data_IF_252396467765
#
_entry.id   IF_252396467765
#
_cell.length_a   1.000
_cell.length_b   1.000
_cell.length_c   1.000
_cell.angle_alpha   90.00
_cell.angle_beta   90.00
_cell.angle_gamma   90.00
#
_symmetry.space_group_name_H-M   'P 1'
#
loop_
_entity.id
_entity.type
_entity.pdbx_description
1 polymer ?
#
# COMPACT_ATOMS: atom_id res chain seq x y z
N UNK A 1 -7.57 -7.87 11.11
CA UNK A 1 -7.14 -7.82 10.14
C UNK A 1 -7.64 -6.27 9.42
N UNK A 2 -6.93 -5.80 8.85
CA UNK A 2 -7.48 -4.00 8.55
C UNK A 2 -7.96 -4.28 6.81
N UNK A 3 -8.50 -3.16 6.22
CA UNK A 3 -8.97 -3.20 4.78
C UNK A 3 -8.96 -1.10 4.47
N UNK A 4 -8.47 -0.88 3.76
CA UNK A 4 -7.90 0.07 2.80
C UNK A 4 -8.39 0.42 1.52
N UNK A 5 -9.48 1.54 1.81
CA UNK A 5 -9.09 2.12 0.14
C UNK A 5 -8.45 3.54 0.33
N UNK A 6 -7.49 3.62 -0.61
CA UNK A 6 -6.91 4.35 -1.39
C UNK A 6 -7.16 5.29 -2.83
N UNK A 7 -7.91 6.30 -2.87
CA UNK A 7 -8.29 6.88 -3.88
C UNK A 7 -6.67 7.55 -5.04
N UNK A 8 -6.96 7.26 -6.17
CA UNK A 8 -5.86 7.84 -6.99
C UNK A 8 -5.92 9.07 -7.11
N UNK A 9 -4.98 9.90 -7.56
CA UNK A 9 -4.63 11.50 -7.50
C UNK A 9 -4.17 11.87 -8.81
N UNK A 10 -4.48 13.23 -9.09
CA UNK A 10 -4.00 14.08 -9.99
C UNK A 10 -3.25 15.49 -9.28
N UNK A 11 -1.82 15.75 -9.90
CA UNK A 11 -1.34 16.72 -9.59
C UNK A 11 -1.28 18.21 -10.41
N UNK A 12 -0.89 19.37 -10.36
CA UNK A 12 -0.39 20.29 -11.01
C UNK A 12 -1.61 20.59 -11.27
N UNK A 13 -2.94 20.49 -11.73
CA UNK A 13 -4.00 21.25 -12.11
C UNK A 13 -3.70 22.70 -12.82
N UNK A 14 -3.06 22.71 -14.14
CA UNK A 14 -2.64 24.00 -14.32
C UNK A 14 -1.24 24.72 -14.05
N UNK A 15 -1.63 26.02 -13.26
CA UNK A 15 -0.91 26.49 -12.44
C UNK A 15 -0.69 26.34 -11.05
N UNK A 16 -1.16 25.52 -10.30
CA UNK A 16 -0.45 24.54 -9.00
C UNK A 16 0.23 23.96 -9.55
N UNK A 17 1.36 24.09 -9.43
CA UNK A 17 2.37 23.61 -9.74
C UNK A 17 3.01 23.00 -8.47
N UNK A 18 3.44 21.73 -8.04
CA UNK A 18 3.58 21.63 -6.74
C UNK A 18 3.22 21.61 -5.20
N UNK A 19 1.07 22.44 -5.81
CA UNK A 19 0.84 22.46 -4.54
C UNK A 19 -0.49 21.97 -4.63
N UNK A 20 -1.45 21.87 -5.97
CA UNK A 20 -2.56 21.28 -5.94
C UNK A 20 -2.57 19.77 -6.47
N UNK A 21 -3.42 19.11 -5.50
CA UNK A 21 -4.19 17.54 -5.59
C UNK A 21 -5.41 17.44 -5.87
N UNK A 22 -6.05 16.40 -6.81
CA UNK A 22 -6.75 15.99 -6.69
C UNK A 22 -7.57 14.46 -6.68
N UNK A 23 -7.98 14.44 -5.79
CA UNK A 23 -8.19 12.55 -5.57
C UNK A 23 -9.37 12.13 -6.72
N UNK A 24 -9.52 11.23 -6.85
CA UNK A 24 -10.22 10.83 -8.06
C UNK A 24 -10.69 9.26 -7.64
N UNK A 25 -12.39 9.01 -8.22
CA UNK A 25 -12.88 7.74 -8.03
C UNK A 25 -11.83 6.67 -8.44
N UNK A 26 -10.78 6.82 -8.67
CA UNK A 26 -10.47 5.06 -8.71
C UNK A 26 -9.65 4.90 -7.70
N UNK A 27 -9.11 3.21 -7.57
CA UNK A 27 -9.02 2.65 -6.48
C UNK A 27 -7.99 2.16 -6.22
N UNK A 28 -6.91 2.20 -5.07
CA UNK A 28 -6.26 0.86 -4.87
C UNK A 28 -6.83 0.20 -3.36
N UNK A 29 -7.34 -1.01 -3.14
CA UNK A 29 -7.43 -1.95 -2.42
C UNK A 29 -6.50 -2.51 -1.58
N UNK A 30 -6.27 -1.94 -0.45
CA UNK A 30 -5.21 -3.12 0.48
C UNK A 30 -6.27 -3.98 1.45
N UNK A 31 -5.57 -5.07 1.91
CA UNK A 31 -6.05 -5.86 2.83
C UNK A 31 -4.87 -6.15 3.79
N UNK A 32 -4.89 -5.68 5.30
CA UNK A 32 -3.30 -6.25 5.64
C UNK A 32 -4.11 -7.21 6.90
N UNK A 33 -3.22 -8.50 6.70
CA UNK A 33 -3.73 -9.39 7.65
C UNK A 33 -2.54 -9.86 8.52
N UNK A 34 -2.25 -9.48 10.41
CA UNK A 34 -1.10 -10.16 11.00
C UNK A 34 -1.20 -11.91 10.73
N UNK A 35 0.18 -12.63 10.59
CA UNK A 35 0.50 -13.84 10.10
C UNK A 35 1.71 -14.25 12.06
N UNK A 36 1.24 -15.42 11.95
CA UNK A 36 2.61 -15.90 12.78
C UNK A 36 4.13 -15.21 12.44
N UNK A 37 4.14 -15.44 11.41
CA UNK A 37 5.66 -14.98 10.55
C UNK A 37 6.10 -14.44 9.05
N UNK A 38 6.96 -14.30 8.97
CA UNK A 38 7.33 -13.52 7.58
C UNK A 38 6.69 -12.81 6.90
N UNK A 39 6.69 -12.47 5.39
CA UNK A 39 6.08 -11.34 4.88
C UNK A 39 5.57 -12.36 3.27
N UNK A 40 3.77 -12.41 3.17
CA UNK A 40 3.19 -12.53 2.22
C UNK A 40 2.51 -11.46 1.58
N UNK A 41 2.85 -11.30 0.11
CA UNK A 41 2.43 -9.93 -0.84
C UNK A 41 1.77 -10.83 -1.71
N UNK A 42 0.37 -10.78 -2.25
CA UNK A 42 -0.13 -11.12 -3.17
C UNK A 42 -1.22 -9.98 -3.83
N UNK A 43 -0.84 -9.80 -5.42
CA UNK A 43 -1.50 -8.57 -5.82
C UNK A 43 -2.53 -9.09 -6.85
N UNK A 44 -3.31 -8.46 -7.19
CA UNK A 44 -4.09 -8.53 -8.29
C UNK A 44 -4.59 -6.95 -9.13
N UNK A 45 -5.23 -7.21 -10.39
CA UNK A 45 -5.32 -6.01 -11.28
C UNK A 45 -4.21 -5.52 -11.89
N UNK A 46 -4.25 -4.06 -11.94
CA UNK A 46 -3.00 -3.12 -12.83
C UNK A 46 -1.62 -3.14 -11.96
N UNK A 47 -0.63 -3.75 -12.91
CA UNK A 47 0.57 -3.91 -11.73
C UNK A 47 1.03 -4.93 -11.35
N UNK A 48 0.25 -5.57 -11.21
CA UNK A 48 0.14 -7.31 -10.28
C UNK A 48 1.69 -8.19 -10.51
N UNK A 49 1.71 -8.23 -11.66
CA UNK A 49 3.02 -8.96 -11.75
C UNK A 49 4.44 -8.53 -11.70
N UNK A 50 4.33 -7.29 -11.94
CA UNK A 50 5.48 -6.43 -11.56
C UNK A 50 5.37 -6.21 -10.40
N UNK A 51 4.55 -6.98 -9.58
CA UNK A 51 4.35 -6.16 -8.13
C UNK A 51 5.65 -6.82 -7.11
N UNK A 52 6.77 -6.37 -6.59
CA UNK A 52 7.64 -7.08 -5.88
C UNK A 52 7.13 -7.75 -4.52
N UNK A 53 7.48 -9.15 -4.36
CA UNK A 53 6.68 -9.94 -3.20
C UNK A 53 7.75 -10.01 -1.93
N UNK A 54 8.92 -9.24 -1.92
CA UNK A 54 9.51 -8.96 -0.84
C UNK A 54 9.46 -7.44 0.19
N UNK A 55 10.90 -7.58 0.81
CA UNK A 55 10.64 -6.43 1.51
C UNK A 55 11.18 -4.87 0.45
N UNK A 56 11.35 -5.23 -0.55
CA UNK A 56 11.18 -3.93 -1.54
C UNK A 56 9.99 -3.54 -2.30
N UNK A 57 8.92 -4.04 -2.07
CA UNK A 57 7.54 -3.69 -2.04
C UNK A 57 7.42 -2.29 -0.96
N UNK A 58 7.14 -1.23 -1.81
CA UNK A 58 6.66 -0.05 -1.31
C UNK A 58 5.92 0.31 -0.10
N UNK A 59 4.59 -0.52 -0.82
CA UNK A 59 3.56 -1.09 0.34
C UNK A 59 3.89 -1.26 1.63
N UNK A 60 4.78 -2.64 1.70
CA UNK A 60 5.51 -3.21 2.95
C UNK A 60 6.51 -2.06 3.50
N UNK A 61 7.08 -1.59 2.59
CA UNK A 61 7.89 -0.43 3.46
C UNK A 61 7.41 0.88 3.97
N UNK A 62 6.07 1.39 3.70
CA UNK A 62 4.90 2.26 3.97
C UNK A 62 4.20 1.79 5.15
N UNK A 63 3.69 0.34 5.57
CA UNK A 63 3.51 -0.87 6.36
C UNK A 63 4.71 -0.50 7.63
N UNK A 64 5.56 -0.92 7.07
CA UNK A 64 6.75 -1.02 7.85
C UNK A 64 6.60 0.22 8.46
N UNK A 65 7.16 1.51 8.36
CA UNK A 65 6.98 2.53 8.62
C UNK A 65 5.75 2.73 9.51
N UNK A 66 4.90 2.63 9.70
CA UNK A 66 3.54 3.11 10.35
C UNK A 66 3.58 1.87 11.24
N UNK A 67 4.24 0.89 11.39
CA UNK A 67 4.15 -0.13 12.28
C UNK A 67 5.35 0.15 13.22
N UNK A 68 6.28 1.41 12.67
CA UNK A 68 7.45 1.35 13.70
C UNK A 68 6.85 2.41 14.29
N UNK A 69 6.60 3.34 13.51
CA UNK A 69 5.87 4.44 14.42
C UNK A 69 4.92 4.41 15.44
N UNK A 70 3.65 3.70 15.25
CA UNK A 70 2.73 2.83 16.10
C UNK A 70 3.18 2.50 17.22
N UNK A 71 4.92 2.31 17.69
CA UNK A 71 4.98 1.57 18.39
C UNK A 71 4.77 -0.17 18.31
N UNK A 72 4.50 -0.85 17.41
CA UNK A 72 4.57 -1.82 17.07
C UNK A 72 5.87 -2.76 17.00
N UNK A 73 5.94 -4.26 17.95
CA UNK A 73 7.29 -4.99 17.79
C UNK A 73 7.23 -6.01 16.83
N UNK A 74 7.94 -5.70 15.56
CA UNK A 74 8.16 -6.91 14.79
C UNK A 74 8.53 -8.04 14.65
N UNK A 75 8.95 -8.12 16.00
CA UNK A 75 9.91 -9.38 16.67
C UNK A 75 9.16 -10.64 16.86
N UNK A 76 7.52 -10.41 16.56
CA UNK A 76 6.95 -11.54 16.93
C UNK A 76 6.61 -12.25 15.92
N UNK A 77 5.82 -10.99 14.75
CA UNK A 77 4.72 -11.44 13.85
C UNK A 77 5.20 -10.97 12.80
N UNK A 78 4.77 -11.66 11.31
CA UNK A 78 4.53 -11.79 10.07
C UNK A 78 3.33 -10.63 9.70
N UNK A 79 3.47 -10.56 8.14
CA UNK A 79 2.38 -10.01 7.99
C UNK A 79 1.84 -9.87 6.23
N UNK A 80 0.60 -10.28 6.29
CA UNK A 80 -0.01 -10.68 5.27
C UNK A 80 -0.63 -9.27 4.72
N UNK A 81 -0.12 -9.18 2.96
CA UNK A 81 -0.54 -8.21 2.50
C UNK A 81 -1.19 -8.73 1.05
N UNK A 82 -2.85 -8.21 0.96
CA UNK A 82 -3.43 -8.65 -0.41
C UNK A 82 -4.01 -7.12 -1.21
N UNK A 83 -3.49 -6.95 -2.36
CA UNK A 83 -3.34 -5.45 -3.05
C UNK A 83 -4.70 -6.08 -4.10
N UNK A 84 -5.31 -4.97 -4.57
CA UNK A 84 -6.01 -5.16 -5.73
C UNK A 84 -6.04 -3.84 -6.17
N UNK A 85 -5.16 -3.41 -7.28
CA UNK A 85 -5.04 -1.85 -7.55
C UNK A 85 -5.92 -2.01 -9.00
N UNK A 86 -6.80 -0.86 -9.60
CA UNK A 86 -7.40 -0.27 -10.72
C UNK A 86 -6.83 1.16 -10.97
N UNK A 87 -5.46 1.08 -10.05
CA UNK A 87 -4.87 2.69 -10.72
C UNK A 87 -3.99 2.51 -11.59
N UNK A 88 -3.58 2.72 -13.15
CA UNK A 88 -2.71 2.32 -13.60
C UNK A 88 -1.37 2.92 -13.46
#
# INVERSE_FOLDING_TARGET
MVKIRIPASSANLGPGFDCLGLALKLYLYLEMEEIEEGLIIEGQGEGAEELDQGKDNLIWKSAELVLKKAGGDKSKKGLKIKTFNQIP
#
